data_IF_136298046636
#
_entry.id   IF_136298046636
#
_cell.length_a   1.000
_cell.length_b   1.000
_cell.length_c   1.000
_cell.angle_alpha   90.00
_cell.angle_beta   90.00
_cell.angle_gamma   90.00
#
_symmetry.space_group_name_H-M   'P 1'
#
loop_
_entity.id
_entity.type
_entity.pdbx_description
1 polymer ?
#
# COMPACT_ATOMS: atom_id res chain seq x y z
N UNK A 1 -54.69 1.46 18.38
CA UNK A 1 -53.78 2.42 17.82
C UNK A 1 -52.99 1.87 16.47
N UNK A 2 -52.90 1.89 14.98
CA UNK A 2 -52.48 1.64 13.99
C UNK A 2 -50.87 1.06 14.24
N UNK A 3 -50.62 -0.33 14.30
CA UNK A 3 -48.68 -0.45 13.83
C UNK A 3 -48.68 0.19 12.59
N UNK A 4 -47.51 1.06 12.91
CA UNK A 4 -46.78 1.70 11.86
C UNK A 4 -46.28 0.56 10.73
N UNK A 5 -46.07 0.62 9.85
CA UNK A 5 -45.90 -0.10 8.71
C UNK A 5 -44.47 0.05 7.94
N UNK A 6 -43.78 0.92 8.74
CA UNK A 6 -42.17 1.31 8.51
C UNK A 6 -41.14 1.03 9.35
N UNK A 7 -41.25 0.19 10.14
CA UNK A 7 -40.66 -0.23 11.07
C UNK A 7 -39.82 -1.62 11.11
N UNK A 8 -39.92 -2.31 9.66
CA UNK A 8 -39.20 -3.51 9.28
C UNK A 8 -38.48 -3.06 8.12
N UNK A 9 -37.13 -2.73 8.31
CA UNK A 9 -36.31 -4.10 8.01
C UNK A 9 -34.47 -3.89 8.50
N UNK A 10 -34.68 -3.09 8.88
CA UNK A 10 -32.72 -2.10 9.06
C UNK A 10 -32.54 -3.39 10.49
N UNK A 11 -32.06 -4.70 9.98
CA UNK A 11 -31.25 -5.52 10.87
C UNK A 11 -29.53 -4.58 10.98
N UNK A 12 -29.05 -4.28 12.31
CA UNK A 12 -27.90 -4.12 12.68
C UNK A 12 -26.98 -5.11 13.21
N UNK A 13 -25.69 -5.24 13.45
CA UNK A 13 -24.91 -5.99 14.62
C UNK A 13 -25.03 -5.45 15.66
N UNK A 14 -25.59 -4.85 16.84
CA UNK A 14 -25.34 -4.57 17.93
C UNK A 14 -24.59 -4.86 19.02
N UNK A 15 -23.47 -3.85 19.65
CA UNK A 15 -22.65 -4.32 20.85
C UNK A 15 -23.43 -4.11 21.72
N UNK A 16 -23.73 -4.66 22.49
CA UNK A 16 -24.68 -5.75 23.83
C UNK A 16 -23.38 -5.59 24.92
N UNK A 17 -23.26 -4.65 26.51
CA UNK A 17 -22.42 -4.88 27.31
C UNK A 17 -23.51 -5.37 28.41
N UNK A 18 -22.63 -6.55 28.86
CA UNK A 18 -23.62 -7.57 29.83
C UNK A 18 -22.12 -6.96 31.20
N UNK A 19 -22.72 -7.61 32.30
CA UNK A 19 -21.80 -7.89 33.00
C UNK A 19 -20.69 -9.13 32.60
N UNK A 20 -19.71 -9.28 33.15
CA UNK A 20 -18.24 -10.02 32.47
C UNK A 20 -19.00 -11.37 32.90
N UNK A 21 -18.88 -12.42 32.27
CA UNK A 21 -18.49 -14.14 32.75
C UNK A 21 -20.27 -14.33 32.38
N UNK A 22 -21.17 -13.48 32.07
CA UNK A 22 -22.51 -13.43 32.20
C UNK A 22 -23.40 -13.63 30.71
N UNK A 23 -22.26 -13.60 29.91
CA UNK A 23 -22.76 -13.43 27.98
C UNK A 23 -23.17 -14.47 27.60
N UNK A 24 -23.12 -15.60 28.06
CA UNK A 24 -23.73 -16.64 27.75
C UNK A 24 -25.16 -16.83 28.45
N UNK A 25 -25.44 -16.43 29.68
CA UNK A 25 -27.15 -16.44 30.09
C UNK A 25 -27.26 -15.37 29.24
N UNK A 26 -27.28 -14.36 29.24
CA UNK A 26 -27.64 -13.01 28.10
C UNK A 26 -28.00 -14.01 26.53
N UNK A 27 -27.00 -14.64 25.98
CA UNK A 27 -27.39 -15.28 24.72
C UNK A 27 -28.31 -16.39 24.49
N UNK A 28 -28.75 -17.53 25.72
CA UNK A 28 -29.35 -18.49 26.23
C UNK A 28 -30.86 -17.72 26.13
N UNK A 29 -31.05 -16.34 27.08
CA UNK A 29 -31.99 -15.58 27.31
C UNK A 29 -32.67 -15.05 26.05
N UNK A 30 -31.95 -14.30 24.48
CA UNK A 30 -32.36 -14.15 23.46
C UNK A 30 -32.60 -14.94 22.92
N UNK A 31 -31.82 -16.24 22.63
CA UNK A 31 -32.49 -17.53 22.02
C UNK A 31 -33.52 -18.02 22.51
N UNK A 32 -34.12 -18.15 23.68
CA UNK A 32 -35.38 -18.60 24.68
C UNK A 32 -36.56 -17.45 23.65
N UNK A 33 -36.11 -16.28 23.51
CA UNK A 33 -37.16 -15.32 23.47
C UNK A 33 -37.63 -14.35 22.05
N UNK A 34 -36.76 -14.76 21.34
CA UNK A 34 -36.56 -14.31 19.99
C UNK A 34 -37.59 -14.94 19.01
N UNK A 35 -38.56 -15.79 19.51
CA UNK A 35 -39.58 -15.88 18.51
C UNK A 35 -41.11 -15.00 19.19
N UNK A 36 -40.88 -14.63 20.63
CA UNK A 36 -41.96 -14.35 20.95
C UNK A 36 -41.12 -12.16 21.05
N UNK A 37 -40.14 -11.76 20.89
CA UNK A 37 -40.01 -10.39 20.73
C UNK A 37 -40.17 -10.47 19.42
N UNK A 38 -39.85 -10.92 18.08
CA UNK A 38 -39.67 -10.93 16.96
C UNK A 38 -38.67 -9.97 16.76
N UNK A 39 -38.21 -9.82 15.60
CA UNK A 39 -37.19 -8.71 14.84
C UNK A 39 -35.55 -8.78 16.01
N UNK A 40 -35.55 -9.91 16.74
CA UNK A 40 -33.44 -10.76 16.71
C UNK A 40 -33.96 -11.56 16.09
N UNK A 41 -32.68 -11.87 15.46
CA UNK A 41 -32.24 -12.95 14.37
C UNK A 41 -31.38 -13.82 15.32
N UNK A 42 -30.15 -13.44 15.67
CA UNK A 42 -29.07 -13.98 16.68
C UNK A 42 -28.48 -13.23 17.16
N UNK A 43 -28.06 -13.95 18.35
CA UNK A 43 -26.67 -13.59 19.09
C UNK A 43 -25.90 -14.54 19.50
N UNK A 44 -24.44 -13.61 19.19
CA UNK A 44 -23.38 -13.97 19.35
C UNK A 44 -22.67 -13.72 20.53
N UNK A 45 -22.15 -14.55 20.98
CA UNK A 45 -20.80 -14.58 22.12
C UNK A 45 -19.39 -15.12 21.59
N UNK A 46 -18.15 -14.58 21.74
CA UNK A 46 -17.09 -14.80 21.25
C UNK A 46 -16.38 -15.34 22.38
N UNK A 47 -16.42 -16.75 22.98
CA UNK A 47 -15.76 -17.22 23.93
C UNK A 47 -14.61 -17.88 23.99
N UNK A 48 -13.70 -17.92 22.87
CA UNK A 48 -13.15 -18.87 22.10
C UNK A 48 -11.45 -18.03 22.03
N UNK A 49 -11.79 -16.59 21.87
CA UNK A 49 -10.39 -16.07 22.12
C UNK A 49 -10.69 -15.79 23.31
N UNK A 50 -9.26 -16.28 23.75
CA UNK A 50 -8.90 -15.59 25.13
C UNK A 50 -7.45 -14.73 25.35
N UNK A 51 -7.14 -13.95 26.70
CA UNK A 51 -6.20 -13.42 26.77
C UNK A 51 -5.66 -13.76 28.29
N UNK A 52 -4.15 -13.97 28.37
CA UNK A 52 -3.73 -13.82 29.92
C UNK A 52 -3.63 -12.75 30.42
N UNK A 53 -4.41 -13.40 31.62
CA UNK A 53 -4.78 -11.75 33.04
C UNK A 53 -4.24 -12.20 33.92
N UNK A 54 -3.51 -11.57 34.65
CA UNK A 54 -2.66 -11.61 35.80
C UNK A 54 -3.68 -10.60 36.75
N UNK A 55 -4.38 -11.80 37.52
CA UNK A 55 -5.57 -11.34 39.32
C UNK A 55 -4.23 -11.93 39.89
N UNK A 56 -4.41 -11.13 41.13
CA UNK A 56 -3.72 -10.96 42.52
C UNK A 56 -2.97 -12.83 42.31
N UNK A 57 -1.77 -12.69 41.55
CA UNK A 57 -0.65 -13.66 41.56
C UNK A 57 -1.47 -14.71 40.62
N UNK A 58 -1.97 -14.65 40.02
CA UNK A 58 -2.48 -16.05 39.39
C UNK A 58 -2.64 -15.96 37.70
N UNK A 59 -2.27 -16.16 36.72
CA UNK A 59 -2.37 -16.52 35.52
C UNK A 59 -3.56 -17.14 35.37
N UNK A 60 -4.64 -16.25 34.74
CA UNK A 60 -5.84 -17.09 34.30
C UNK A 60 -6.38 -16.50 32.91
N UNK A 61 -6.74 -17.28 32.16
CA UNK A 61 -7.15 -17.19 30.54
C UNK A 61 -8.48 -16.73 30.39
N UNK A 62 -8.91 -15.72 30.35
CA UNK A 62 -10.36 -15.03 30.41
C UNK A 62 -10.54 -14.83 29.05
N UNK A 63 -11.85 -14.75 28.67
CA UNK A 63 -12.45 -14.18 27.21
C UNK A 63 -11.97 -12.97 26.61
N UNK A 64 -11.70 -12.96 25.58
CA UNK A 64 -11.20 -11.60 25.19
C UNK A 64 -12.36 -10.19 25.06
N UNK A 65 -13.77 -10.83 24.91
CA UNK A 65 -14.47 -10.51 24.64
C UNK A 65 -15.55 -9.85 25.67
N UNK A 66 -14.85 -10.55 27.09
CA UNK A 66 -15.39 -10.49 28.40
C UNK A 66 -16.37 -8.97 28.15
N UNK A 67 -17.62 -9.36 29.06
CA UNK A 67 -18.82 -8.61 29.13
C UNK A 67 -18.87 -7.87 27.84
N UNK A 68 -19.06 -8.74 26.39
CA UNK A 68 -19.86 -8.07 25.21
C UNK A 68 -20.39 -9.71 24.72
N UNK A 69 -21.63 -8.80 24.01
CA UNK A 69 -22.49 -9.89 23.17
C UNK A 69 -23.12 -8.78 22.08
N UNK A 70 -22.51 -10.03 20.59
CA UNK A 70 -23.13 -8.89 19.60
C UNK A 70 -24.50 -9.67 19.04
N UNK A 71 -25.64 -8.96 18.79
CA UNK A 71 -26.61 -8.97 19.11
C UNK A 71 -27.31 -8.73 16.94
N UNK A 72 -27.60 -9.25 16.12
CA UNK A 72 -28.44 -8.96 14.90
C UNK A 72 -29.38 -8.97 15.19
N UNK A 73 -30.35 -7.32 15.70
CA UNK A 73 -31.68 -6.69 15.42
C UNK A 73 -32.02 -5.95 15.10
N UNK A 74 -33.29 -5.21 15.23
CA UNK A 74 -33.61 -4.26 15.16
C UNK A 74 -33.42 -3.30 16.61
N UNK A 75 -33.09 -1.99 16.47
CA UNK A 75 -33.34 -1.59 17.71
C UNK A 75 -34.00 -1.39 19.02
N UNK A 76 -35.10 -1.38 18.21
CA UNK A 76 -36.71 -1.29 19.11
C UNK A 76 -36.61 -2.75 19.76
N UNK A 77 -36.53 -3.88 19.49
CA UNK A 77 -36.76 -5.10 19.65
C UNK A 77 -35.35 -5.15 21.07
N UNK A 78 -34.22 -5.10 20.79
CA UNK A 78 -33.71 -5.11 21.46
C UNK A 78 -33.07 -4.33 22.69
N UNK A 79 -33.36 -2.92 22.52
CA UNK A 79 -33.83 -2.13 23.70
C UNK A 79 -35.47 -2.58 24.50
N UNK A 80 -36.42 -3.02 23.86
CA UNK A 80 -37.57 -3.78 24.59
C UNK A 80 -36.95 -4.72 25.15
N UNK A 81 -36.19 -5.60 24.20
CA UNK A 81 -35.80 -7.33 25.22
C UNK A 81 -34.75 -6.92 26.31
N UNK A 82 -33.44 -5.85 26.38
CA UNK A 82 -33.02 -5.87 27.46
C UNK A 82 -33.93 -5.03 29.08
N UNK A 83 -34.68 -4.06 28.26
CA UNK A 83 -35.96 -3.52 29.45
C UNK A 83 -36.64 -4.52 29.85
N UNK A 84 -37.23 -5.50 29.23
CA UNK A 84 -38.37 -6.66 29.96
C UNK A 84 -37.56 -7.31 30.33
N UNK A 85 -36.30 -8.06 29.84
CA UNK A 85 -35.93 -9.11 30.26
C UNK A 85 -34.42 -9.46 30.93
N UNK A 86 -33.69 -8.44 30.34
CA UNK A 86 -32.39 -8.39 30.65
C UNK A 86 -31.56 -7.14 31.23
N UNK A 87 -32.22 -6.46 32.24
CA UNK A 87 -32.25 -4.79 33.11
C UNK A 87 -30.28 -4.21 33.04
N UNK A 88 -29.88 -5.35 33.38
CA UNK A 88 -28.41 -5.26 33.51
C UNK A 88 -27.62 -4.98 32.52
N UNK A 89 -28.19 -5.09 31.28
CA UNK A 89 -27.61 -5.20 30.03
C UNK A 89 -27.43 -3.60 29.36
N UNK A 90 -27.08 -2.99 28.47
CA UNK A 90 -26.69 -1.89 27.84
C UNK A 90 -26.01 -1.67 26.45
N UNK A 91 -26.87 -1.03 25.62
CA UNK A 91 -26.52 -1.28 24.23
C UNK A 91 -25.58 0.00 23.90
N UNK A 92 -23.97 -0.36 23.65
CA UNK A 92 -23.20 0.52 23.29
C UNK A 92 -23.19 1.45 22.50
N UNK A 93 -23.10 2.65 22.61
CA UNK A 93 -22.77 3.86 22.16
C UNK A 93 -21.33 4.22 21.81
N UNK A 94 -21.12 4.75 20.51
CA UNK A 94 -19.80 5.08 19.68
C UNK A 94 -19.66 6.67 20.76
N UNK A 95 -18.23 7.16 20.79
CA UNK A 95 -17.53 8.11 21.22
C UNK A 95 -18.14 8.92 20.47
N UNK A 96 -18.84 10.11 20.99
CA UNK A 96 -19.25 11.21 20.44
C UNK A 96 -18.29 11.99 19.66
N UNK A 97 -18.24 12.45 18.48
CA UNK A 97 -17.19 13.05 17.24
C UNK A 97 -17.85 14.48 17.15
N UNK A 98 -16.45 15.63 17.63
CA UNK A 98 -16.87 17.24 17.85
C UNK A 98 -17.98 17.54 16.49
N UNK A 99 -18.38 16.25 15.26
CA UNK A 99 -19.07 17.24 14.25
C UNK A 99 -20.35 16.39 14.40
N UNK A 100 -20.75 15.66 15.32
CA UNK A 100 -22.18 15.02 15.83
C UNK A 100 -22.38 15.42 16.71
N UNK A 101 -23.98 16.13 16.80
CA UNK A 101 -25.15 16.45 17.52
C UNK A 101 -25.32 15.30 18.87
N UNK A 102 -25.22 13.75 18.50
CA UNK A 102 -25.40 13.12 19.33
C UNK A 102 -24.50 11.59 19.34
N UNK A 103 -24.46 10.91 20.47
CA UNK A 103 -23.35 9.78 20.00
C UNK A 103 -24.51 8.57 19.38
N UNK A 104 -23.81 8.25 18.93
CA UNK A 104 -24.36 7.06 17.65
C UNK A 104 -24.36 5.47 18.09
N UNK A 105 -25.10 4.44 17.94
CA UNK A 105 -25.18 3.33 18.47
C UNK A 105 -23.76 2.39 17.73
N UNK A 106 -23.40 2.00 19.20
CA UNK A 106 -22.26 0.99 18.48
C UNK A 106 -22.35 -0.25 17.18
N UNK A 107 -22.67 -0.02 15.91
CA UNK A 107 -23.13 -1.16 15.25
C UNK A 107 -21.81 -1.63 14.64
N UNK A 108 -21.73 -2.97 13.61
CA UNK A 108 -20.74 -3.62 13.11
C UNK A 108 -21.30 -3.91 11.65
N UNK A 109 -20.89 -3.93 10.54
CA UNK A 109 -21.05 -3.66 9.41
C UNK A 109 -21.76 -5.50 9.36
N UNK A 110 -22.44 -5.97 8.78
CA UNK A 110 -22.47 -7.77 8.25
C UNK A 110 -21.36 -8.48 7.73
N UNK A 111 -21.00 -7.93 6.82
CA UNK A 111 -18.94 -8.06 6.38
C UNK A 111 -17.98 -8.46 7.34
N UNK A 112 -18.09 -7.63 8.05
CA UNK A 112 -16.95 -7.95 9.09
C UNK A 112 -17.86 -8.51 10.47
N UNK A 113 -18.81 -8.42 10.68
CA UNK A 113 -19.29 -9.41 11.92
C UNK A 113 -19.01 -11.04 11.40
N UNK A 114 -19.11 -11.14 10.07
CA UNK A 114 -19.29 -12.72 9.65
C UNK A 114 -17.64 -13.40 9.01
N UNK A 115 -17.02 -12.60 9.34
CA UNK A 115 -15.03 -12.39 8.94
C UNK A 115 -14.85 -12.70 10.76
N UNK A 116 -15.22 -12.04 11.32
CA UNK A 116 -15.35 -11.80 12.79
C UNK A 116 -15.15 -12.88 13.77
N UNK A 117 -16.48 -13.83 12.74
CA UNK A 117 -17.23 -15.32 13.77
C UNK A 117 -16.53 -16.17 13.00
N UNK A 118 -15.99 -16.24 11.81
CA UNK A 118 -15.64 -17.17 11.31
C UNK A 118 -13.94 -17.38 12.25
N UNK A 119 -13.36 -16.07 11.95
CA UNK A 119 -12.00 -16.27 12.40
C UNK A 119 -11.84 -16.84 14.32
N UNK A 120 -13.14 -15.71 14.91
CA UNK A 120 -13.16 -16.49 16.30
C UNK A 120 -13.39 -17.62 16.93
N UNK A 121 -14.51 -18.40 15.82
CA UNK A 121 -14.29 -19.55 16.20
C UNK A 121 -13.35 -20.36 15.48
N UNK A 122 -12.88 -20.57 14.63
CA UNK A 122 -11.38 -20.76 13.54
C UNK A 122 -10.04 -20.99 14.24
N UNK A 123 -9.75 -19.32 14.55
CA UNK A 123 -8.75 -19.35 14.75
C UNK A 123 -8.51 -18.70 15.99
N UNK A 124 -9.29 -19.20 17.28
CA UNK A 124 -9.18 -18.61 18.77
C UNK A 124 -8.49 -17.86 19.33
N UNK A 125 -7.19 -18.42 18.94
CA UNK A 125 -5.37 -18.38 19.87
C UNK A 125 -4.95 -17.32 19.04
N UNK A 126 -5.39 -16.61 18.27
CA UNK A 126 -4.73 -16.00 17.02
C UNK A 126 -4.89 -14.50 17.50
N UNK A 127 -6.18 -13.68 17.42
CA UNK A 127 -6.16 -12.75 17.59
C UNK A 127 -6.02 -12.06 18.94
N UNK A 128 -5.18 -10.72 19.12
CA UNK A 128 -4.74 -10.20 20.45
C UNK A 128 -5.09 -8.77 20.39
N UNK A 129 -6.12 -8.00 21.48
CA UNK A 129 -6.88 -6.84 21.00
C UNK A 129 -5.41 -5.96 21.70
N UNK A 130 -6.04 -4.98 21.22
CA UNK A 130 -4.39 -4.05 21.45
C UNK A 130 -4.90 -2.73 22.36
N UNK A 131 -4.23 -2.11 23.18
CA UNK A 131 -4.50 -1.03 24.31
C UNK A 131 -4.72 0.19 23.49
N UNK A 132 -4.17 0.00 22.84
CA UNK A 132 -4.24 2.30 21.86
C UNK A 132 -5.29 1.84 20.68
N UNK A 133 -5.97 3.16 20.19
CA UNK A 133 -6.76 2.86 19.17
C UNK A 133 -6.02 2.63 17.62
N UNK A 134 -6.97 2.29 16.62
CA UNK A 134 -6.17 1.72 15.35
C UNK A 134 -4.90 2.76 15.10
N UNK A 135 -5.74 3.95 14.62
CA UNK A 135 -4.75 4.99 14.34
C UNK A 135 -3.42 5.00 14.98
N UNK A 136 -2.85 4.98 15.69
CA UNK A 136 -1.96 5.00 16.95
C UNK A 136 -0.87 4.04 16.31
N UNK A 137 -1.31 3.00 15.63
CA UNK A 137 -0.62 1.42 14.34
C UNK A 137 -0.37 2.07 12.84
N UNK A 138 -0.72 3.77 12.27
CA UNK A 138 -0.31 4.21 11.57
C UNK A 138 1.11 4.13 11.12
N UNK A 139 1.51 4.74 12.79
CA UNK A 139 2.96 5.12 12.60
C UNK A 139 3.71 4.19 13.64
N UNK A 140 5.29 3.95 13.03
CA UNK A 140 5.80 3.32 14.38
C UNK A 140 6.82 4.23 15.02
N UNK A 141 6.53 3.77 15.94
CA UNK A 141 6.56 4.61 18.00
C UNK A 141 7.90 5.05 17.71
N UNK A 142 9.02 4.12 17.32
CA UNK A 142 10.21 4.46 17.26
C UNK A 142 10.61 5.42 16.48
N UNK A 143 10.53 4.89 15.22
CA UNK A 143 10.95 5.60 13.59
C UNK A 143 10.23 7.13 13.30
N UNK A 144 8.79 7.35 14.21
CA UNK A 144 8.01 7.70 13.97
C UNK A 144 7.86 7.93 11.98
N UNK A 145 8.13 7.00 11.40
CA UNK A 145 7.96 6.63 10.27
C UNK A 145 6.50 5.75 9.82
N UNK A 146 5.88 6.01 8.79
CA UNK A 146 4.36 4.97 8.69
C UNK A 146 4.71 4.03 7.76
N UNK A 147 3.83 3.21 8.80
CA UNK A 147 4.03 1.27 8.53
C UNK A 147 3.30 1.35 7.61
N UNK A 148 3.62 0.03 6.99
CA UNK A 148 3.15 -0.57 5.48
C UNK A 148 1.21 -1.10 5.83
N UNK A 149 0.22 -0.64 4.86
CA UNK A 149 -0.84 -0.98 5.40
C UNK A 149 -0.56 -2.24 4.04
N UNK A 150 -1.34 -3.14 4.13
CA UNK A 150 -1.82 -4.50 3.80
C UNK A 150 -2.96 -4.48 3.64
N UNK A 151 -3.83 -5.38 2.08
CA UNK A 151 -4.92 -6.31 2.06
C UNK A 151 -4.62 -7.43 2.21
N UNK A 152 -5.21 -8.63 2.86
CA UNK A 152 -5.55 -9.72 2.87
C UNK A 152 -6.35 -10.30 1.44
N UNK A 153 -5.15 -10.99 0.82
CA UNK A 153 -5.94 -11.73 -0.49
C UNK A 153 -6.82 -12.63 -0.37
N UNK A 154 -7.17 -13.64 0.32
CA UNK A 154 -7.57 -15.08 0.49
C UNK A 154 -7.93 -15.48 2.27
N UNK A 155 -8.30 -16.53 2.45
CA UNK A 155 -8.84 -17.10 3.32
C UNK A 155 -9.43 -16.21 4.38
N UNK A 156 -9.60 -16.29 5.98
CA UNK A 156 -10.73 -16.06 6.57
C UNK A 156 -11.08 -15.11 6.53
N UNK A 157 -9.98 -13.70 6.39
CA UNK A 157 -9.77 -12.37 6.39
C UNK A 157 -9.24 -11.60 5.15
N UNK A 158 -10.08 -12.58 4.24
CA UNK A 158 -9.75 -11.73 2.81
C UNK A 158 -10.89 -11.00 2.81
N UNK A 159 -9.79 -9.57 2.00
CA UNK A 159 -10.46 -7.96 2.08
C UNK A 159 -10.02 -7.56 3.49
N UNK A 160 -9.67 -7.64 4.18
CA UNK A 160 -9.51 -7.14 5.50
C UNK A 160 -8.07 -6.18 5.11
N UNK A 161 -8.26 -5.34 5.58
CA UNK A 161 -6.81 -4.38 5.61
C UNK A 161 -6.36 -3.86 6.96
N UNK A 162 -4.95 -3.43 6.80
CA UNK A 162 -4.82 -2.66 8.45
C UNK A 162 -3.42 -2.94 7.87
N UNK A 163 -2.21 -2.65 9.34
CA UNK A 163 -1.02 -2.09 9.62
C UNK A 163 -0.60 -3.25 9.64
N UNK A 164 1.19 -2.98 8.96
CA UNK A 164 2.31 -4.30 9.31
C UNK A 164 2.44 -3.86 10.64
N UNK A 165 2.70 -4.02 11.65
CA UNK A 165 3.52 -3.82 12.81
C UNK A 165 4.44 -4.74 13.35
N UNK A 166 5.41 -4.04 13.80
CA UNK A 166 6.37 -5.50 14.57
C UNK A 166 6.26 -5.38 16.18
N UNK A 167 5.75 -6.67 16.64
CA UNK A 167 6.07 -6.41 18.47
C UNK A 167 6.60 -7.48 18.29
N UNK A 168 7.57 -7.25 19.41
CA UNK A 168 8.87 -8.19 20.16
C UNK A 168 9.29 -9.01 18.89
N UNK A 169 9.82 -8.70 17.16
CA UNK A 169 10.49 -8.84 16.24
C UNK A 169 9.34 -9.59 15.67
N UNK A 170 8.36 -10.17 15.79
CA UNK A 170 7.25 -10.65 15.39
C UNK A 170 6.39 -9.38 14.57
N UNK A 171 6.18 -10.09 13.16
CA UNK A 171 5.18 -8.58 11.90
C UNK A 171 3.71 -9.56 11.92
N UNK A 172 3.16 -8.83 12.44
CA UNK A 172 1.68 -8.72 12.82
C UNK A 172 0.56 -7.93 11.54
N UNK A 173 -0.43 -8.51 11.66
CA UNK A 173 -1.63 -7.79 10.63
C UNK A 173 -1.85 -7.05 11.92
N UNK A 174 -2.32 -5.75 12.04
CA UNK A 174 -3.14 -4.81 12.73
C UNK A 174 -4.50 -4.40 12.14
N UNK A 175 -5.28 -4.72 12.65
CA UNK A 175 -6.80 -4.36 12.00
C UNK A 175 -7.81 -3.75 12.73
N UNK A 176 -8.91 -2.86 11.91
CA UNK A 176 -9.72 -2.20 12.87
C UNK A 176 -11.19 -3.31 13.02
N UNK A 177 -11.69 -2.66 13.95
CA UNK A 177 -12.88 -3.66 14.34
C UNK A 177 -13.99 -2.96 14.82
N UNK A 178 -14.40 -2.69 13.58
CA UNK A 178 -15.43 -1.18 13.43
C UNK A 178 -16.74 -1.63 14.64
N UNK A 179 -17.39 -0.34 15.20
CA UNK A 179 -18.09 -0.65 16.12
C UNK A 179 -17.94 -0.96 17.52
N UNK A 180 -16.59 -1.71 17.50
CA UNK A 180 -16.08 -1.87 19.47
C UNK A 180 -14.69 -0.76 19.53
N UNK A 181 -14.22 0.23 17.96
CA UNK A 181 -13.10 0.81 18.03
C UNK A 181 -12.02 0.32 18.40
N UNK A 182 -11.45 -0.97 18.09
CA UNK A 182 -10.94 -1.67 18.70
C UNK A 182 -9.82 -1.87 17.84
N UNK A 183 -8.22 -1.75 17.88
CA UNK A 183 -7.18 -2.51 17.23
C UNK A 183 -7.24 -3.79 17.38
N UNK A 184 -7.38 -4.84 16.65
CA UNK A 184 -6.48 -5.67 16.82
C UNK A 184 -5.79 -6.47 16.01
N UNK A 185 -4.69 -7.41 16.89
CA UNK A 185 -3.41 -7.85 16.23
C UNK A 185 -3.67 -9.17 16.03
N UNK A 186 -3.13 -9.75 14.71
CA UNK A 186 -2.78 -11.07 14.47
C UNK A 186 -1.34 -11.45 14.19
N UNK A 187 -0.88 -12.01 15.01
CA UNK A 187 0.72 -12.59 14.93
C UNK A 187 0.61 -13.53 13.26
N UNK A 188 2.05 -13.42 13.32
CA UNK A 188 2.51 -14.41 12.19
C UNK A 188 1.46 -13.95 10.52
N UNK A 189 1.78 -12.64 10.25
CA UNK A 189 1.44 -11.82 8.60
C UNK A 189 1.48 -12.95 7.72
N UNK A 190 2.69 -13.51 8.06
CA UNK A 190 2.94 -14.64 6.93
C UNK A 190 2.16 -16.16 6.35
N UNK A 191 1.19 -15.94 7.56
CA UNK A 191 0.27 -17.31 7.19
C UNK A 191 -0.85 -16.77 6.01
N UNK A 192 -0.93 -15.87 5.77
CA UNK A 192 -2.19 -15.22 4.90
C UNK A 192 -1.29 -14.49 3.38
N UNK A 193 -1.60 -14.18 2.81
CA UNK A 193 -1.42 -13.75 1.21
C UNK A 193 -1.86 -12.22 1.58
N UNK A 194 -1.00 -11.37 1.19
CA UNK A 194 -0.99 -10.27 1.57
C UNK A 194 -0.73 -8.88 0.12
N UNK A 195 -1.06 -8.04 -0.05
CA UNK A 195 -0.63 -7.45 -1.17
C UNK A 195 -0.72 -5.89 -0.09
N UNK A 196 0.42 -5.18 -0.50
CA UNK A 196 1.03 -3.64 0.07
C UNK A 196 -0.37 -2.78 -0.54
N UNK A 197 -1.05 -1.96 0.01
CA UNK A 197 -1.92 -1.02 -0.13
C UNK A 197 -0.67 0.50 -0.17
N UNK A 198 -1.17 1.16 -1.34
CA UNK A 198 -0.50 2.27 -1.15
C UNK A 198 -1.00 3.58 -0.49
N UNK A 199 0.11 3.65 0.60
CA UNK A 199 -0.71 4.96 1.56
C UNK A 199 -0.83 6.11 0.80
N UNK A 200 -1.53 6.85 0.33
CA UNK A 200 -1.83 8.42 -0.48
C UNK A 200 -0.95 9.47 0.25
N UNK A 201 -1.22 8.86 2.13
CA UNK A 201 -0.97 10.01 3.10
C UNK A 201 0.73 9.20 3.77
N UNK A 202 1.63 10.07 4.02
CA UNK A 202 3.06 9.46 4.44
C UNK A 202 3.04 8.04 4.07
N UNK A 203 3.32 7.69 2.28
CA UNK A 203 3.53 6.62 1.97
C UNK A 203 5.47 6.77 1.97
N UNK A 204 5.46 5.59 3.29
CA UNK A 204 7.35 5.79 3.21
C UNK A 204 8.07 5.44 2.03
N UNK A 205 7.71 4.61 1.12
CA UNK A 205 8.35 4.48 -0.29
C UNK A 205 8.38 5.94 -1.04
N UNK A 206 7.33 6.45 -0.77
CA UNK A 206 7.07 7.76 -1.79
C UNK A 206 8.04 8.60 -0.86
N UNK A 207 7.96 8.68 -0.02
CA UNK A 207 9.06 9.51 1.36
C UNK A 207 10.70 8.88 0.54
N UNK A 208 10.89 7.67 0.64
CA UNK A 208 12.18 6.90 -0.07
C UNK A 208 12.97 7.66 -0.98
N UNK A 209 12.02 6.73 -2.07
CA UNK A 209 12.25 7.82 -3.25
C UNK A 209 12.41 9.16 -3.70
N UNK A 210 12.26 9.92 -2.65
CA UNK A 210 12.74 11.68 -2.85
C UNK A 210 13.66 12.23 -3.83
N UNK A 211 14.86 11.38 -3.30
CA UNK A 211 16.45 11.75 -3.55
C UNK A 211 16.26 10.83 -5.01
N UNK A 212 16.27 10.26 -5.63
CA UNK A 212 16.25 9.36 -6.62
C UNK A 212 15.41 10.18 -7.62
N UNK A 213 13.79 10.48 -7.27
CA UNK A 213 12.96 11.36 -7.86
C UNK A 213 13.57 12.67 -8.13
N UNK A 214 14.33 13.35 -7.69
CA UNK A 214 14.81 14.40 -8.05
C UNK A 214 16.13 14.66 -8.64
N UNK A 215 17.08 13.30 -8.90
CA UNK A 215 18.00 12.92 -9.50
C UNK A 215 17.51 12.70 -10.87
N UNK A 216 16.54 11.55 -11.25
CA UNK A 216 16.36 11.96 -12.33
C UNK A 216 15.21 12.83 -12.65
N UNK A 217 14.56 13.78 -12.46
CA UNK A 217 14.36 14.81 -13.07
C UNK A 217 15.40 16.06 -13.26
N UNK A 218 16.33 16.14 -12.08
CA UNK A 218 17.19 16.74 -13.31
C UNK A 218 18.21 15.82 -14.21
N UNK A 219 18.30 14.66 -14.41
CA UNK A 219 18.71 14.06 -15.34
C UNK A 219 17.90 14.37 -16.99
N UNK A 220 16.70 14.48 -16.55
CA UNK A 220 15.56 14.48 -17.86
C UNK A 220 15.59 15.63 -18.30
N UNK A 221 15.72 17.05 -17.71
CA UNK A 221 16.13 18.08 -17.73
C UNK A 221 16.94 18.40 -18.42
N UNK A 222 18.26 17.76 -18.28
CA UNK A 222 19.90 18.06 -18.82
C UNK A 222 20.01 17.37 -20.25
N UNK A 223 19.04 15.86 -20.26
CA UNK A 223 19.10 15.41 -21.39
C UNK A 223 18.01 16.03 -22.78
N UNK A 224 16.79 16.19 -21.88
CA UNK A 224 16.05 17.21 -22.49
C UNK A 224 16.44 18.69 -23.31
N UNK A 225 17.38 19.05 -22.73
CA UNK A 225 17.81 20.48 -23.55
C UNK A 225 19.10 20.02 -24.12
N UNK A 226 19.17 18.68 -24.69
CA UNK A 226 20.69 18.34 -25.60
C UNK A 226 21.44 18.17 -25.47
N UNK A 227 22.14 17.74 -23.70
CA UNK A 227 22.81 17.45 -23.28
C UNK A 227 23.39 16.04 -22.89
N UNK A 228 22.71 14.84 -23.42
CA UNK A 228 22.85 13.56 -24.08
C UNK A 228 24.66 13.09 -23.12
N UNK A 229 25.25 13.40 -23.86
CA UNK A 229 26.87 12.74 -23.41
C UNK A 229 27.01 13.42 -22.63
N UNK A 230 26.66 14.67 -21.79
CA UNK A 230 27.55 15.35 -21.14
C UNK A 230 26.71 15.67 -19.71
N UNK A 231 25.60 14.68 -19.70
CA UNK A 231 24.93 14.64 -18.70
C UNK A 231 24.95 14.35 -17.44
N UNK A 232 26.30 13.02 -17.15
CA UNK A 232 26.39 12.78 -15.83
C UNK A 232 27.14 14.08 -15.41
N UNK A 233 28.32 14.76 -16.10
CA UNK A 233 29.34 15.42 -16.04
C UNK A 233 28.23 16.79 -15.24
N UNK A 234 27.41 17.26 -16.04
CA UNK A 234 26.67 19.09 -15.88
C UNK A 234 25.73 17.94 -14.72
N UNK A 235 25.13 17.03 -14.24
CA UNK A 235 24.55 16.67 -13.01
C UNK A 235 25.54 16.62 -12.24
N UNK A 236 26.87 16.39 -12.34
CA UNK A 236 27.32 16.67 -10.81
C UNK A 236 27.93 17.99 -10.36
N UNK A 237 28.48 19.35 -11.75
CA UNK A 237 28.44 20.42 -11.65
C UNK A 237 26.91 20.89 -11.14
N UNK A 238 26.07 20.70 -11.17
CA UNK A 238 24.76 21.16 -10.60
C UNK A 238 24.52 21.20 -9.22
N UNK A 239 24.75 19.84 -8.95
CA UNK A 239 25.10 19.46 -7.59
C UNK A 239 25.78 20.48 -6.90
N UNK A 240 26.95 20.07 -7.31
CA UNK A 240 28.26 20.96 -6.48
C UNK A 240 28.03 22.54 -6.58
N UNK A 241 27.48 23.41 -7.69
CA UNK A 241 27.30 24.47 -7.45
C UNK A 241 25.92 24.98 -6.47
N UNK A 242 24.92 24.25 -6.51
CA UNK A 242 24.03 24.30 -5.63
C UNK A 242 24.11 24.08 -3.89
N UNK A 243 25.08 22.97 -3.84
CA UNK A 243 25.43 22.80 -2.65
C UNK A 243 26.23 23.68 -2.06
N UNK A 244 27.26 24.59 -2.54
CA UNK A 244 27.77 26.15 -2.11
C UNK A 244 26.49 26.58 -1.92
N UNK A 245 25.45 27.36 -3.37
CA UNK A 245 24.30 28.25 -2.95
C UNK A 245 23.19 27.85 -3.40
N UNK A 246 22.80 27.26 -1.88
CA UNK A 246 21.13 26.51 -2.89
C UNK A 246 19.53 27.10 -2.97
N UNK A 247 20.09 28.26 -4.00
CA UNK A 247 19.04 29.10 -4.47
C UNK A 247 18.93 29.08 -6.13
N UNK A 248 17.58 28.00 -6.34
CA UNK A 248 17.45 28.06 -8.10
C UNK A 248 17.48 29.28 -8.60
N UNK A 249 16.75 30.38 -7.88
CA UNK A 249 16.87 31.44 -9.10
C UNK A 249 18.40 32.04 -9.25
N UNK A 250 19.24 32.13 -8.59
CA UNK A 250 20.35 32.54 -8.49
C UNK A 250 21.36 31.31 -9.63
N UNK A 251 20.91 29.88 -9.58
CA UNK A 251 21.29 28.93 -10.33
C UNK A 251 20.84 29.41 -12.06
N UNK A 252 19.87 29.23 -11.82
CA UNK A 252 19.21 29.95 -13.19
C UNK A 252 19.41 30.84 -14.06
N UNK A 253 20.03 32.32 -12.98
CA UNK A 253 21.01 32.94 -13.72
C UNK A 253 22.51 32.71 -14.15
N UNK A 254 23.19 31.95 -13.29
CA UNK A 254 24.05 31.20 -13.47
C UNK A 254 24.04 30.26 -14.66
N UNK A 255 23.07 29.54 -14.97
CA UNK A 255 22.64 28.64 -16.35
C UNK A 255 23.15 29.74 -17.55
N UNK A 256 21.88 30.77 -17.41
CA UNK A 256 21.88 32.13 -18.45
C UNK A 256 23.10 32.57 -18.70
N UNK A 257 23.80 32.99 -17.86
CA UNK A 257 25.09 33.57 -17.73
C UNK A 257 26.30 32.70 -18.87
N UNK A 258 26.24 31.18 -18.55
CA UNK A 258 27.18 30.41 -18.78
C UNK A 258 27.09 30.37 -19.75
N UNK A 259 25.99 31.00 -20.65
CA UNK A 259 24.99 30.56 -22.20
C UNK A 259 24.23 29.28 -21.88
N UNK A 260 23.84 27.83 -21.01
CA UNK A 260 22.54 27.66 -21.06
C UNK A 260 21.12 27.86 -20.62
N UNK A 261 20.96 28.53 -21.93
CA UNK A 261 19.98 29.36 -22.20
C UNK A 261 18.81 28.06 -21.81
N UNK A 262 18.61 27.50 -22.53
CA UNK A 262 17.39 26.61 -22.90
C UNK A 262 16.91 25.45 -21.26
N UNK A 263 18.32 25.17 -20.60
CA UNK A 263 18.30 24.66 -19.14
C UNK A 263 18.02 25.97 -18.46
N UNK A 264 18.28 27.06 -18.45
CA UNK A 264 17.90 28.37 -17.53
C UNK A 264 16.38 28.66 -17.23
N UNK A 265 15.80 28.30 -18.76
CA UNK A 265 14.36 28.78 -18.68
C UNK A 265 13.41 27.56 -18.43
N UNK A 266 13.97 25.90 -18.38
CA UNK A 266 13.12 24.89 -18.26
C UNK A 266 13.53 24.97 -16.64
N UNK A 267 14.80 25.04 -15.57
CA UNK A 267 14.73 25.62 -14.54
C UNK A 267 13.84 27.04 -13.89
N UNK A 268 13.91 27.51 -14.50
CA UNK A 268 12.68 28.54 -14.01
C UNK A 268 11.36 27.98 -14.37
N UNK A 269 10.84 27.32 -14.72
CA UNK A 269 9.55 27.03 -15.25
C UNK A 269 8.78 25.78 -14.00
N UNK A 270 10.04 25.50 -12.85
CA UNK A 270 9.37 24.35 -12.30
C UNK A 270 8.56 24.54 -11.35
N UNK A 271 7.41 23.83 -10.68
CA UNK A 271 6.41 24.32 -9.76
C UNK A 271 7.32 23.96 -8.41
N UNK A 272 6.72 24.34 -7.30
CA UNK A 272 7.04 24.49 -6.48
C UNK A 272 7.25 22.87 -5.39
N UNK A 273 6.32 21.95 -5.69
CA UNK A 273 7.41 20.55 -5.44
C UNK A 273 8.24 19.98 -5.93
N UNK A 274 8.59 20.64 -7.30
CA UNK A 274 9.90 19.97 -8.02
C UNK A 274 10.92 20.81 -7.32
N UNK A 275 11.12 21.84 -7.69
CA UNK A 275 12.13 22.67 -6.70
C UNK A 275 11.69 22.20 -5.46
N UNK A 276 10.97 21.69 -4.32
CA UNK A 276 11.42 21.53 -2.92
C UNK A 276 12.50 19.97 -3.27
N UNK A 277 11.84 19.16 -4.40
CA UNK A 277 12.76 17.73 -4.39
C UNK A 277 13.94 18.06 -4.33
N UNK A 278 14.63 19.03 -5.53
CA UNK A 278 15.66 19.44 -5.67
C UNK A 278 16.73 19.60 -4.05
N UNK A 279 16.03 20.97 -3.59
CA UNK A 279 16.11 21.32 -2.69
C UNK A 279 16.48 20.36 -1.74
N UNK A 280 15.85 19.16 -1.66
CA UNK A 280 15.97 18.39 -0.20
C UNK A 280 17.18 17.48 -0.73
N UNK A 281 17.28 17.02 -2.07
CA UNK A 281 18.53 16.12 -2.57
C UNK A 281 20.04 16.91 -2.11
N UNK A 282 19.93 18.31 -2.75
CA UNK A 282 21.05 19.18 -2.49
C UNK A 282 21.39 19.30 -1.20
N UNK A 283 20.45 19.33 0.22
CA UNK A 283 20.39 19.36 1.46
C UNK A 283 20.95 18.16 1.78
N UNK A 284 20.51 16.88 1.35
CA UNK A 284 20.84 15.72 1.79
C UNK A 284 22.70 15.19 1.02
N UNK A 285 22.74 16.28 0.08
CA UNK A 285 24.19 15.82 -0.71
C UNK A 285 25.13 16.71 0.20
N UNK A 286 24.50 17.93 0.93
CA UNK A 286 25.93 18.77 1.49
C UNK A 286 26.05 17.90 2.58
N UNK A 287 25.19 17.33 3.48
CA UNK A 287 25.01 16.10 4.88
C UNK A 287 26.26 14.85 4.48
N UNK A 288 25.89 14.56 2.98
CA UNK A 288 26.54 13.32 2.58
C UNK A 288 27.37 13.56 1.28
N UNK A 289 28.20 14.00 1.56
CA UNK A 289 28.95 14.85 -0.13
C UNK A 289 29.61 13.19 -0.58
N UNK A 290 28.72 13.41 -2.09
CA UNK A 290 29.65 12.20 -3.13
C UNK A 290 27.91 11.10 -3.05
N UNK A 291 27.32 11.71 -2.61
CA UNK A 291 25.65 10.51 -2.78
C UNK A 291 25.45 10.92 -3.96
N UNK A 292 25.64 11.59 -4.64
CA UNK A 292 25.24 11.24 -6.00
C UNK A 292 26.39 11.02 -6.97
N UNK A 293 27.54 11.13 -7.12
CA UNK A 293 28.47 10.48 -7.45
C UNK A 293 28.34 9.11 -7.81
N UNK A 294 28.19 8.88 -6.54
CA UNK A 294 28.27 7.51 -5.98
C UNK A 294 27.75 6.43 -6.51
N UNK A 295 26.17 6.90 -6.63
CA UNK A 295 24.92 6.10 -7.05
C UNK A 295 24.59 6.29 -8.52
N UNK A 296 24.85 7.24 -9.23
CA UNK A 296 24.96 7.94 -10.51
C UNK A 296 26.17 7.86 -11.51
N UNK A 297 26.78 6.52 -11.68
CA UNK A 297 28.19 6.76 -12.69
C UNK A 297 28.22 6.41 -13.51
N UNK A 298 27.09 5.65 -13.72
CA UNK A 298 26.52 5.31 -15.49
C UNK A 298 25.03 5.61 -16.12
N UNK A 299 24.87 6.18 -16.82
CA UNK A 299 23.54 6.78 -17.22
C UNK A 299 23.80 6.30 -19.22
N UNK A 300 23.43 5.24 -19.77
CA UNK A 300 22.98 5.56 -20.57
C UNK A 300 21.45 5.94 -20.98
N UNK A 301 20.42 5.46 -20.72
CA UNK A 301 18.95 6.10 -20.77
C UNK A 301 18.77 5.74 -19.37
N UNK A 302 17.52 6.88 -19.38
CA UNK A 302 16.64 6.94 -17.97
C UNK A 302 16.26 5.22 -17.87
N UNK A 303 15.67 5.13 -16.01
CA UNK A 303 15.05 3.93 -15.94
C UNK A 303 13.27 3.88 -16.79
N UNK A 304 13.29 2.85 -17.37
CA UNK A 304 11.94 2.26 -17.86
C UNK A 304 10.61 2.70 -17.95
N UNK A 305 10.71 3.31 -16.57
CA UNK A 305 9.35 3.93 -16.27
C UNK A 305 10.30 5.90 -15.09
N UNK A 306 9.14 6.14 -15.12
CA UNK A 306 10.17 7.36 -14.80
C UNK A 306 8.79 8.29 -14.32
N UNK A 307 9.03 9.22 -13.28
CA UNK A 307 7.70 10.03 -12.87
C UNK A 307 7.68 11.36 -13.53
N UNK A 308 8.82 11.72 -14.61
CA UNK A 308 8.95 13.21 -14.86
C UNK A 308 9.42 12.80 -16.69
N UNK A 309 8.94 13.36 -17.61
CA UNK A 309 9.92 13.43 -18.88
C UNK A 309 10.61 13.46 -19.47
N UNK A 310 11.11 14.70 -18.59
CA UNK A 310 12.23 14.87 -18.60
C UNK A 310 12.46 16.36 -19.88
N UNK A 311 11.43 15.72 -20.67
CA UNK A 311 11.08 16.98 -21.97
C UNK A 311 10.01 17.39 -22.40
N UNK A 312 9.26 18.71 -22.78
CA UNK A 312 7.78 19.27 -22.99
C UNK A 312 7.21 18.37 -23.95
N UNK A 313 5.92 17.67 -23.76
CA UNK A 313 4.84 17.08 -25.01
C UNK A 313 4.40 18.58 -25.21
N UNK A 314 4.35 18.28 -26.65
CA UNK A 314 2.59 19.15 -27.13
C UNK A 314 1.64 18.81 -26.65
N UNK A 315 0.04 19.36 -26.42
CA UNK A 315 -0.97 19.52 -26.38
C UNK A 315 -1.26 18.19 -27.39
N UNK A 316 -1.88 17.04 -26.57
CA UNK A 316 -2.62 15.74 -26.82
C UNK A 316 -1.52 14.95 -27.45
N UNK A 317 0.09 15.24 -27.18
CA UNK A 317 1.02 13.56 -27.78
C UNK A 317 1.07 13.22 -26.58
N UNK A 318 0.90 12.11 -27.10
CA UNK A 318 1.34 11.12 -26.26
C UNK A 318 2.85 9.96 -26.50
N UNK A 319 3.31 10.23 -27.44
CA UNK A 319 5.08 10.30 -27.49
C UNK A 319 5.98 11.29 -28.21
N UNK A 320 7.08 11.65 -27.56
CA UNK A 320 7.87 12.24 -28.14
C UNK A 320 9.50 11.41 -27.85
N UNK A 321 10.45 12.31 -28.87
CA UNK A 321 11.69 11.74 -29.10
C UNK A 321 12.31 12.31 -28.58
N UNK A 322 13.82 11.91 -28.13
CA UNK A 322 14.73 12.41 -27.66
C UNK A 322 16.25 11.42 -28.81
N UNK A 323 17.05 12.67 -29.19
CA UNK A 323 17.87 12.29 -30.42
C UNK A 323 19.20 12.19 -29.28
N UNK A 324 20.04 10.71 -29.04
CA UNK A 324 21.56 10.51 -28.89
C UNK A 324 22.25 10.69 -29.98
N UNK A 325 23.60 10.50 -29.46
CA UNK A 325 24.71 10.79 -30.31
C UNK A 325 24.69 9.51 -31.31
N UNK A 326 24.12 8.27 -30.05
CA UNK A 326 23.94 6.71 -30.48
C UNK A 326 22.66 5.82 -31.07
N UNK A 327 21.80 6.39 -30.40
CA UNK A 327 20.75 5.99 -30.84
C UNK A 327 19.72 6.91 -30.69
N UNK A 328 17.92 7.01 -31.22
CA UNK A 328 16.91 7.79 -30.55
C UNK A 328 15.92 7.17 -29.53
N UNK A 329 16.05 8.35 -28.42
CA UNK A 329 14.88 7.64 -27.21
C UNK A 329 13.54 8.25 -27.79
N UNK A 330 12.88 7.22 -27.53
CA UNK A 330 11.10 7.23 -27.12
C UNK A 330 10.53 7.51 -25.97
N UNK A 331 10.30 8.51 -25.63
CA UNK A 331 9.35 8.73 -24.09
C UNK A 331 8.20 8.91 -24.59
N UNK A 332 7.24 7.74 -23.67
CA UNK A 332 5.83 7.15 -23.84
C UNK A 332 5.17 7.44 -22.68
N UNK A 333 3.53 8.48 -23.06
CA UNK A 333 2.99 8.79 -21.59
C UNK A 333 2.67 7.15 -21.41
N UNK A 334 2.47 6.92 -20.07
CA UNK A 334 2.19 5.30 -19.47
C UNK A 334 1.24 6.19 -17.98
N UNK A 335 -0.21 5.55 -18.30
CA UNK A 335 -0.86 5.76 -17.24
C UNK A 335 -1.22 4.41 -15.65
N UNK A 336 -0.57 4.44 -15.16
CA UNK A 336 -0.87 3.54 -14.29
C UNK A 336 -1.73 3.63 -12.95
N UNK A 337 -3.11 2.85 -12.79
CA UNK A 337 -4.21 2.94 -12.04
C UNK A 337 -3.61 2.09 -10.77
N UNK A 338 -3.62 2.40 -9.35
CA UNK A 338 -3.20 1.48 -8.36
C UNK A 338 -4.60 1.61 -7.08
N UNK A 339 -4.37 0.89 -6.45
CA UNK A 339 -4.86 0.87 -5.63
C UNK A 339 -4.36 1.21 -4.47
N UNK A 340 -4.97 2.85 -3.59
CA UNK A 340 -4.39 3.32 -2.49
C UNK A 340 -5.67 3.10 -1.33
N UNK A 341 -4.99 3.25 0.03
CA UNK A 341 -5.92 3.34 1.08
C UNK A 341 -5.24 4.67 1.55
N UNK A 342 -5.92 6.20 2.23
CA UNK A 342 -6.28 6.65 2.93
C UNK A 342 -6.25 6.68 4.58
N UNK A 343 -4.99 6.30 4.93
CA UNK A 343 -5.37 6.51 6.38
C UNK A 343 -6.22 7.29 7.40
N UNK A 344 -6.21 8.61 7.04
CA UNK A 344 -7.07 9.32 7.80
C UNK A 344 -8.75 9.47 7.90
N UNK A 345 -8.58 8.93 6.21
CA UNK A 345 -10.52 8.70 6.35
C UNK A 345 -10.65 7.27 6.55
N UNK A 346 -9.69 6.19 6.59
CA UNK A 346 -9.95 4.74 6.46
C UNK A 346 -11.06 4.61 5.67
N UNK A 347 -10.56 5.20 4.20
CA UNK A 347 -11.31 4.57 2.75
C UNK A 347 -10.40 3.76 1.79
N UNK A 348 -10.52 3.05 0.86
CA UNK A 348 -10.07 2.61 -0.32
C UNK A 348 -10.34 3.78 -1.59
N UNK A 349 -9.02 3.87 -2.35
CA UNK A 349 -9.62 4.36 -3.22
C UNK A 349 -8.80 3.97 -4.93
N UNK A 350 -8.68 4.62 -5.74
CA UNK A 350 -7.41 4.44 -6.65
C UNK A 350 -6.99 5.49 -7.52
N UNK A 351 -5.64 5.79 -7.63
CA UNK A 351 -5.25 6.68 -7.89
C UNK A 351 -4.61 6.21 -9.59
N UNK A 352 -4.78 7.35 -10.47
CA UNK A 352 -4.22 6.91 -11.59
C UNK A 352 -2.63 8.52 -11.84
N UNK A 353 -1.62 7.38 -11.76
CA UNK A 353 -0.41 8.12 -11.91
C UNK A 353 0.11 7.99 -13.33
N UNK A 354 0.88 9.09 -14.17
CA UNK A 354 1.43 9.22 -15.31
C UNK A 354 2.74 9.03 -14.97
N UNK A 355 3.00 8.17 -15.31
CA UNK A 355 4.59 7.57 -15.96
C UNK A 355 5.24 8.00 -17.20
N UNK A 356 6.28 7.70 -17.26
CA UNK A 356 7.06 7.88 -18.70
C UNK A 356 7.77 6.93 -18.84
N UNK A 357 7.35 6.26 -20.06
CA UNK A 357 8.21 4.98 -20.44
C UNK A 357 9.38 5.31 -21.52
N UNK A 358 10.42 4.77 -21.49
CA UNK A 358 12.26 5.46 -21.85
C UNK A 358 12.56 4.22 -22.70
N UNK A 359 12.45 4.53 -24.33
CA UNK A 359 12.62 3.36 -25.22
C UNK A 359 14.21 3.42 -25.54
N UNK A 360 15.00 3.06 -26.31
CA UNK A 360 15.96 3.47 -27.11
C UNK A 360 15.78 2.41 -28.36
N UNK A 361 15.99 3.28 -29.66
CA UNK A 361 15.72 2.32 -30.56
C UNK A 361 17.36 3.03 -31.40
N UNK A 362 18.05 1.45 -31.78
CA UNK A 362 18.91 1.97 -32.96
C UNK A 362 18.57 1.06 -34.16
N UNK A 363 18.91 1.97 -35.39
CA UNK A 363 18.29 1.43 -36.36
C UNK A 363 19.99 0.72 -37.40
N UNK A 364 19.69 -0.63 -37.76
CA UNK A 364 20.90 -0.70 -38.43
C UNK A 364 20.39 -0.71 -40.16
N UNK A 365 21.45 0.72 -40.64
CA UNK A 365 21.11 0.98 -41.78
C UNK A 365 21.38 0.32 -42.84
N UNK A 366 22.14 -1.17 -42.72
CA UNK A 366 22.26 -2.00 -43.92
C UNK A 366 21.54 -2.98 -44.04
N UNK A 367 20.46 -3.48 -43.12
CA UNK A 367 19.64 -4.58 -42.84
C UNK A 367 18.38 -4.19 -42.41
N UNK A 368 17.82 -2.93 -42.38
CA UNK A 368 16.14 -2.45 -42.18
C UNK A 368 15.87 -3.05 -40.65
N UNK A 369 16.59 -3.52 -40.10
CA UNK A 369 16.52 -4.18 -38.77
C UNK A 369 16.23 -3.20 -37.49
N UNK A 370 15.57 -2.93 -36.39
CA UNK A 370 15.69 -2.02 -35.37
C UNK A 370 16.21 -3.01 -34.00
N UNK A 371 17.37 -2.20 -33.35
CA UNK A 371 17.68 -3.10 -32.01
C UNK A 371 16.72 -1.84 -31.10
N UNK A 372 16.00 -2.45 -30.26
CA UNK A 372 14.67 -1.55 -28.72
C UNK A 372 15.65 -1.82 -27.47
N UNK A 373 15.56 -1.24 -27.03
CA UNK A 373 16.68 -1.37 -25.53
C UNK A 373 15.52 -0.52 -24.53
N UNK A 374 15.53 -0.71 -23.35
CA UNK A 374 15.48 0.01 -22.12
C UNK A 374 15.88 -0.25 -21.02
N UNK A 375 15.63 0.79 -19.84
CA UNK A 375 17.04 0.79 -18.83
C UNK A 375 16.06 -0.12 -17.36
N UNK A 376 15.96 -1.72 -17.11
CA UNK A 376 15.11 -2.27 -16.57
C UNK A 376 15.80 -2.60 -15.11
N UNK A 377 17.69 -1.70 -15.03
CA UNK A 377 18.22 -2.86 -13.94
C UNK A 377 18.05 -2.26 -12.75
N UNK A 378 17.72 -1.09 -12.33
CA UNK A 378 16.96 -0.59 -10.80
C UNK A 378 15.76 -1.30 -10.61
N UNK A 379 15.03 -1.45 -11.64
CA UNK A 379 13.25 -2.37 -11.39
C UNK A 379 13.54 -3.29 -10.91
N UNK A 380 14.52 -4.55 -12.30
CA UNK A 380 14.67 -5.74 -11.84
C UNK A 380 15.64 -5.88 -10.35
N UNK A 381 16.39 -4.42 -10.11
CA UNK A 381 17.35 -4.53 -8.73
C UNK A 381 16.29 -4.87 -7.42
N UNK A 382 15.61 -4.28 -7.50
CA UNK A 382 14.70 -3.93 -6.65
C UNK A 382 13.65 -5.13 -6.34
N UNK A 383 13.14 -5.58 -7.54
CA UNK A 383 12.08 -6.29 -7.78
C UNK A 383 12.42 -7.68 -7.18
N UNK A 384 13.48 -8.18 -8.17
CA UNK A 384 14.45 -10.02 -7.26
C UNK A 384 15.54 -9.55 -6.56
N UNK A 385 15.44 -8.73 -5.68
CA UNK A 385 16.99 -7.95 -4.70
C UNK A 385 18.09 -8.86 -5.66
N UNK A 386 18.27 -8.68 -6.94
CA UNK A 386 19.21 -9.45 -7.81
C UNK A 386 20.01 -8.27 -8.26
N UNK A 387 21.15 -7.74 -7.98
CA UNK A 387 21.85 -7.11 -9.07
C UNK A 387 22.92 -7.86 -10.41
N UNK A 388 22.98 -7.18 -11.16
CA UNK A 388 24.11 -7.74 -12.55
C UNK A 388 23.47 -8.89 -13.02
N UNK A 389 24.23 -9.97 -13.64
CA UNK A 389 24.21 -10.40 -14.60
C UNK A 389 22.84 -11.75 -14.29
N UNK A 390 22.17 -11.56 -13.04
CA UNK A 390 20.72 -12.66 -12.27
C UNK A 390 20.02 -11.54 -13.77
N UNK A 391 19.71 -10.43 -13.83
CA UNK A 391 19.05 -9.47 -14.42
C UNK A 391 18.92 -10.11 -16.13
N UNK A 392 19.94 -10.68 -16.29
CA UNK A 392 20.54 -10.96 -17.97
C UNK A 392 19.61 -12.07 -18.09
N UNK A 393 20.08 -13.12 -16.66
CA UNK A 393 19.40 -14.74 -17.17
C UNK A 393 17.62 -14.48 -16.17
N UNK A 394 17.22 -13.33 -16.30
CA UNK A 394 15.58 -13.33 -15.60
C UNK A 394 14.81 -12.81 -16.89
N UNK A 395 15.60 -12.02 -17.93
CA UNK A 395 14.85 -11.51 -19.21
C UNK A 395 15.25 -12.37 -20.40
N UNK A 396 16.20 -13.33 -20.52
CA UNK A 396 16.52 -14.10 -21.63
C UNK A 396 15.40 -15.36 -21.32
N UNK A 397 14.54 -15.35 -21.06
CA UNK A 397 13.05 -16.33 -20.82
C UNK A 397 13.43 -17.58 -21.74
N UNK A 398 14.48 -18.54 -21.36
CA UNK A 398 14.89 -19.66 -22.25
C UNK A 398 13.75 -20.67 -21.72
N UNK A 399 12.75 -21.76 -22.40
CA UNK A 399 12.03 -22.33 -22.14
C UNK A 399 13.24 -23.50 -21.91
N UNK A 400 14.04 -23.97 -20.97
CA UNK A 400 14.40 -25.38 -20.93
C UNK A 400 13.15 -26.49 -21.05
N UNK A 401 13.64 -27.20 -22.01
CA UNK A 401 12.94 -28.80 -22.49
C UNK A 401 14.24 -29.29 -21.26
N UNK A 402 13.18 -29.81 -20.31
CA UNK A 402 14.36 -30.73 -19.77
C UNK A 402 14.71 -32.04 -20.50
N UNK A 403 16.17 -32.00 -20.28
CA UNK A 403 16.49 -33.28 -21.16
C UNK A 403 16.00 -34.44 -21.02
N UNK A 404 14.99 -35.49 -21.67
CA UNK A 404 14.56 -36.36 -21.33
C UNK A 404 15.75 -37.50 -20.92
N UNK A 405 16.03 -37.84 -19.67
CA UNK A 405 16.35 -39.28 -18.90
C UNK A 405 14.69 -40.36 -19.31
N UNK A 406 15.12 -40.99 -20.48
CA UNK A 406 14.50 -42.20 -20.49
C UNK A 406 14.40 -43.29 -18.99
N UNK A 407 13.35 -43.23 -18.60
CA UNK A 407 12.98 -44.38 -17.81
C UNK A 407 11.69 -44.22 -16.74
N UNK A 408 10.37 -44.07 -16.92
CA UNK A 408 9.75 -44.52 -16.02
C UNK A 408 8.16 -44.04 -16.35
N UNK A 409 7.27 -44.59 -16.99
CA UNK A 409 5.81 -44.35 -17.12
C UNK A 409 5.40 -44.85 -15.74
N UNK A 410 4.88 -43.40 -15.04
CA UNK A 410 3.98 -43.75 -14.81
C UNK A 410 3.51 -41.88 -13.91
N UNK A 411 2.62 -41.34 -14.89
CA UNK A 411 1.77 -39.83 -14.51
C UNK A 411 2.53 -39.09 -13.39
N UNK A 412 3.59 -38.55 -14.36
CA UNK A 412 3.84 -36.83 -13.76
C UNK A 412 3.02 -36.12 -14.55
N UNK A 413 2.34 -35.37 -13.80
CA UNK A 413 1.86 -33.83 -14.35
C UNK A 413 3.21 -32.92 -14.54
N UNK A 414 3.22 -32.77 -15.48
CA UNK A 414 4.65 -31.84 -15.60
C UNK A 414 4.70 -30.35 -14.71
N UNK A 415 5.01 -30.52 -13.80
CA UNK A 415 5.38 -29.94 -12.75
C UNK A 415 6.58 -28.85 -13.62
N UNK A 416 6.30 -28.43 -14.93
CA UNK A 416 7.33 -27.53 -15.52
C UNK A 416 7.44 -26.32 -14.39
N UNK A 417 9.02 -26.27 -13.78
CA UNK A 417 9.46 -25.51 -12.82
C UNK A 417 10.01 -24.83 -13.77
N UNK A 418 8.76 -23.24 -14.48
CA UNK A 418 9.04 -22.09 -15.17
C UNK A 418 9.98 -21.22 -13.62
N UNK A 419 10.90 -21.25 -14.20
CA UNK A 419 11.14 -19.96 -14.06
C UNK A 419 10.96 -19.06 -13.76
N UNK A 420 10.06 -18.20 -12.98
CA UNK A 420 9.11 -17.19 -12.43
C UNK A 420 9.64 -16.25 -13.28
N UNK A 421 9.39 -16.15 -14.86
CA UNK A 421 10.05 -15.08 -15.46
C UNK A 421 9.34 -13.90 -15.35
N UNK A 422 9.88 -12.58 -15.35
CA UNK A 422 9.36 -11.04 -15.37
C UNK A 422 7.64 -11.24 -16.08
N UNK A 423 8.07 -11.63 -17.14
CA UNK A 423 6.91 -12.12 -18.39
C UNK A 423 5.50 -12.44 -18.01
N UNK A 424 5.78 -13.42 -17.00
CA UNK A 424 4.32 -14.33 -16.17
C UNK A 424 3.93 -13.43 -15.07
N UNK A 425 4.96 -13.01 -14.68
CA UNK A 425 4.29 -12.06 -13.33
C UNK A 425 3.98 -10.64 -13.49
N UNK A 426 4.68 -9.80 -14.04
CA UNK A 426 4.11 -8.43 -14.56
C UNK A 426 3.46 -8.54 -15.98
N UNK A 427 2.32 -9.42 -16.66
CA UNK A 427 1.91 -9.11 -18.09
C UNK A 427 1.61 -7.30 -18.08
N UNK A 428 1.20 -6.71 -17.47
CA UNK A 428 0.82 -5.23 -17.96
C UNK A 428 2.35 -4.41 -17.94
N UNK A 429 3.24 -4.74 -17.70
CA UNK A 429 4.53 -4.26 -17.49
C UNK A 429 5.31 -4.92 -18.63
N UNK A 430 5.25 -6.11 -18.90
CA UNK A 430 5.57 -6.43 -20.61
C UNK A 430 4.75 -6.32 -21.49
N UNK A 431 3.28 -6.20 -21.52
CA UNK A 431 2.66 -5.92 -22.55
C UNK A 431 3.01 -4.14 -22.63
N UNK A 432 3.40 -3.63 -22.37
CA UNK A 432 3.88 -2.08 -22.41
C UNK A 432 5.24 -1.95 -23.76
N UNK A 433 5.53 -3.47 -23.75
CA UNK A 433 6.85 -3.29 -24.44
C UNK A 433 6.65 -4.54 -25.27
N UNK A 434 5.24 -4.62 -25.89
CA UNK A 434 5.19 -5.88 -26.55
C UNK A 434 3.99 -4.81 -28.15
N UNK A 435 4.41 -3.99 -28.34
CA UNK A 435 3.92 -3.15 -29.40
C UNK A 435 4.81 -2.47 -30.12
#
# INVERSE_FOLDING_TARGET
>A
MPKDKLNRVDFHWFVVRTRPGREKEFCDLVRQNKDKVGNILEAYCPTHTTVDVRIAERKCKLPLFDGYVFVLATHDALAGFIRDYYPNAVIRVNRKRPSESRATLSTIPETQMRKFKDYNENYPETAIPLERPYTDYAFNPKTNEPNDIVKVIDGPLAGTEGYITKFRRDKRLVYHLKGLDMAVSIPNIWNFHVVRVHNAEGDKQTIGTIKERAVDLLIGIIQGCGYGDKTLPMLYEFIEELTIKPSLVDFCKSLYNKGHKELSQRFAKLDTKNAELILNLIRYEKDNPGYVKANWNKLVIRPFLTPTPGVEFEDDQHETKIQHTNFTEIIRKVDITEQVYYPSKEEEGTITTTYYAHVGIIQDKDKESFTLFANWDYFLGEYFMTAGKANEKLVKGTKTQAASNIDNSEKKESNEKLIESFHNYAPTLYNVSSV
#
